data_IF_945356276657
#
_entry.id   IF_945356276657
#
_cell.length_a   1.000
_cell.length_b   1.000
_cell.length_c   1.000
_cell.angle_alpha   90.00
_cell.angle_beta   90.00
_cell.angle_gamma   90.00
#
_symmetry.space_group_name_H-M   'P 1'
#
loop_
_entity.id
_entity.type
_entity.pdbx_description
1 polymer ?
#
# COMPACT_ATOMS: atom_id res chain seq x y z
N UNK A 1 -3.89 -22.16 -3.92
CA UNK A 1 -3.39 -20.99 -3.85
C UNK A 1 -2.34 -21.48 -2.53
N UNK A 2 -1.57 -20.74 -2.18
CA UNK A 2 -0.20 -20.88 -1.09
C UNK A 2 -0.04 -19.41 -0.92
N UNK A 3 -0.43 -19.11 0.19
CA UNK A 3 -0.28 -17.28 0.58
C UNK A 3 -0.19 -18.03 1.97
N UNK A 4 1.09 -16.85 2.19
CA UNK A 4 1.24 -16.96 4.20
C UNK A 4 2.01 -15.03 4.48
N UNK A 5 1.70 -14.39 3.53
CA UNK A 5 2.38 -13.15 3.96
C UNK A 5 1.86 -12.46 4.86
N UNK A 6 0.94 -12.71 5.30
CA UNK A 6 0.46 -12.06 6.26
C UNK A 6 0.14 -12.99 8.01
N UNK A 7 0.19 -11.83 9.32
CA UNK A 7 0.41 -12.95 10.41
C UNK A 7 -0.91 -13.82 10.76
N UNK A 8 -1.89 -13.50 9.92
CA UNK A 8 -3.46 -14.14 9.82
C UNK A 8 -3.41 -15.54 9.38
N UNK A 9 -2.23 -15.58 8.92
CA UNK A 9 -2.03 -17.05 7.70
C UNK A 9 -3.11 -18.33 8.83
N UNK A 10 -3.37 -19.14 7.60
CA UNK A 10 -4.04 -20.57 8.17
C UNK A 10 -3.10 -21.25 8.89
N UNK A 11 -3.66 -21.61 10.38
CA UNK A 11 -2.85 -22.45 11.40
C UNK A 11 -1.26 -21.92 11.61
N UNK A 12 -0.86 -20.16 11.03
CA UNK A 12 0.57 -20.12 11.17
C UNK A 12 1.27 -20.69 10.49
N UNK A 13 0.80 -20.95 8.89
CA UNK A 13 1.81 -21.74 8.05
C UNK A 13 1.39 -21.18 7.08
N UNK A 14 0.10 -21.57 6.12
CA UNK A 14 -0.33 -20.98 4.68
C UNK A 14 -1.98 -21.26 4.24
N UNK A 15 -2.56 -19.88 3.97
CA UNK A 15 -3.88 -20.37 3.23
C UNK A 15 -3.57 -21.13 2.08
N UNK A 16 -4.27 -22.75 1.51
CA UNK A 16 -4.23 -23.36 0.51
C UNK A 16 -5.45 -23.89 0.60
N UNK A 17 -6.79 -23.23 1.33
CA UNK A 17 -7.81 -23.21 0.83
C UNK A 17 -8.55 -22.97 -0.90
N UNK A 18 -9.80 -22.52 -0.97
CA UNK A 18 -10.16 -21.84 -1.89
C UNK A 18 -10.11 -20.61 -1.58
N UNK A 19 -10.18 -20.30 -0.32
CA UNK A 19 -9.95 -18.66 -0.16
C UNK A 19 -9.63 -18.54 1.06
N UNK A 20 -8.40 -17.67 1.52
CA UNK A 20 -7.31 -17.01 2.83
C UNK A 20 -8.41 -16.52 3.62
N UNK A 21 -7.95 -16.26 4.55
CA UNK A 21 -8.33 -16.15 6.00
C UNK A 21 -9.03 -14.73 5.47
N UNK A 22 -7.86 -13.56 4.96
CA UNK A 22 -8.54 -12.38 5.03
C UNK A 22 -9.84 -12.13 3.50
N UNK A 23 -10.60 -13.26 3.40
CA UNK A 23 -11.23 -13.45 1.95
C UNK A 23 -10.76 -13.19 0.82
N UNK A 24 -9.60 -13.39 0.49
CA UNK A 24 -9.11 -13.71 -0.93
C UNK A 24 -9.33 -14.99 -1.63
N UNK A 25 -9.93 -14.92 -2.78
CA UNK A 25 -10.41 -16.24 -3.18
C UNK A 25 -9.05 -16.62 -4.19
N UNK A 26 -9.23 -18.06 -4.32
CA UNK A 26 -8.14 -19.02 -5.07
C UNK A 26 -7.18 -17.81 -5.93
N UNK A 27 -8.17 -17.57 -6.91
CA UNK A 27 -7.78 -17.60 -8.30
C UNK A 27 -7.20 -15.81 -8.36
N UNK A 28 -7.78 -14.79 -7.31
CA UNK A 28 -7.05 -13.77 -6.84
C UNK A 28 -5.80 -13.71 -6.61
N UNK A 29 -5.37 -14.79 -5.63
CA UNK A 29 -4.23 -15.27 -4.89
C UNK A 29 -2.98 -15.72 -6.07
N UNK A 30 -3.88 -16.23 -7.01
CA UNK A 30 -3.04 -16.96 -8.37
C UNK A 30 -2.70 -15.86 -9.60
N UNK A 31 -3.32 -14.61 -9.34
CA UNK A 31 -3.32 -13.67 -10.53
C UNK A 31 -2.48 -12.97 -9.46
N UNK A 32 -2.18 -12.87 -8.71
CA UNK A 32 -0.56 -11.82 -7.68
C UNK A 32 0.05 -12.75 -7.73
N UNK A 33 0.34 -14.28 -8.24
CA UNK A 33 1.50 -14.17 -7.90
C UNK A 33 2.14 -14.19 -9.57
N UNK A 34 1.09 -14.55 -10.50
CA UNK A 34 1.33 -14.10 -11.80
C UNK A 34 1.96 -12.64 -12.13
N UNK A 35 1.27 -11.61 -11.55
CA UNK A 35 1.57 -10.31 -11.56
C UNK A 35 3.11 -10.26 -11.04
N UNK A 36 3.53 -10.75 -9.53
CA UNK A 36 4.95 -10.79 -8.77
C UNK A 36 5.77 -11.22 -10.23
N UNK A 37 5.59 -12.09 -10.47
CA UNK A 37 6.46 -13.00 -11.65
C UNK A 37 6.65 -12.00 -12.55
N UNK A 38 5.53 -11.52 -13.36
CA UNK A 38 5.99 -10.54 -14.70
C UNK A 38 7.00 -9.05 -14.15
N UNK A 39 6.19 -8.84 -12.66
CA UNK A 39 7.44 -7.55 -12.21
C UNK A 39 8.65 -8.03 -12.35
N UNK A 40 8.75 -9.00 -11.80
CA UNK A 40 10.63 -9.17 -11.40
C UNK A 40 10.63 -9.40 -12.82
N UNK A 41 10.30 -9.77 -14.30
CA UNK A 41 11.08 -9.64 -15.70
C UNK A 41 10.88 -7.85 -16.01
N UNK A 42 9.88 -7.63 -15.30
CA UNK A 42 10.32 -5.73 -15.82
C UNK A 42 11.50 -5.36 -15.29
N UNK A 43 11.56 -6.12 -14.06
CA UNK A 43 12.51 -5.30 -13.08
C UNK A 43 14.21 -5.63 -13.96
N UNK A 44 14.19 -6.94 -14.37
CA UNK A 44 15.47 -7.95 -14.60
C UNK A 44 15.66 -6.17 -15.95
N UNK A 45 15.12 -6.03 -16.89
CA UNK A 45 15.64 -5.49 -18.18
C UNK A 45 15.60 -3.91 -17.27
N UNK A 46 15.01 -3.44 -16.46
CA UNK A 46 14.98 -1.69 -15.94
C UNK A 46 15.75 -1.90 -15.00
N UNK A 47 17.09 -2.87 -14.51
CA UNK A 47 18.09 -2.95 -13.55
C UNK A 47 19.34 -2.91 -14.56
N UNK A 48 19.27 -3.62 -15.74
CA UNK A 48 20.21 -3.47 -16.90
C UNK A 48 20.24 -1.87 -17.34
N UNK A 49 19.32 -0.95 -17.87
CA UNK A 49 18.87 0.03 -18.10
C UNK A 49 19.96 1.10 -17.02
N UNK A 50 19.25 0.77 -15.87
CA UNK A 50 19.87 1.86 -14.81
C UNK A 50 21.07 1.84 -14.45
N UNK A 51 21.94 0.43 -14.64
CA UNK A 51 23.05 -0.05 -14.52
C UNK A 51 23.99 1.19 -16.05
N UNK A 52 23.24 1.59 -16.97
CA UNK A 52 23.59 2.41 -17.94
C UNK A 52 23.23 3.60 -18.12
N UNK A 53 22.66 4.41 -16.63
CA UNK A 53 21.73 5.28 -16.38
C UNK A 53 21.03 5.89 -17.08
N UNK A 54 20.05 5.03 -17.64
CA UNK A 54 18.79 5.46 -18.35
C UNK A 54 17.50 4.70 -17.66
N UNK A 55 16.45 5.35 -17.89
CA UNK A 55 15.36 5.16 -16.88
C UNK A 55 14.56 5.49 -17.48
N UNK A 56 12.94 4.87 -17.28
CA UNK A 56 11.63 5.61 -17.68
C UNK A 56 10.66 5.46 -16.57
N UNK A 57 9.95 6.30 -16.00
CA UNK A 57 9.32 6.66 -14.73
C UNK A 57 7.98 6.02 -14.45
N UNK A 58 7.28 5.58 -15.25
CA UNK A 58 6.36 5.03 -16.27
C UNK A 58 6.55 3.72 -15.58
N UNK A 59 7.67 2.98 -16.05
CA UNK A 59 8.07 1.57 -15.49
C UNK A 59 8.61 1.76 -14.51
N UNK A 60 9.30 2.35 -13.50
CA UNK A 60 9.46 2.54 -12.25
C UNK A 60 8.09 2.56 -11.38
N UNK A 61 7.01 3.28 -11.86
CA UNK A 61 5.88 3.28 -10.68
C UNK A 61 5.16 2.37 -10.88
N UNK A 62 4.72 1.72 -12.27
CA UNK A 62 4.15 0.40 -12.32
C UNK A 62 4.66 -0.98 -11.60
N UNK A 63 5.88 -0.98 -11.35
CA UNK A 63 6.71 -2.08 -10.44
C UNK A 63 5.96 -1.68 -9.10
N UNK A 64 6.05 -0.31 -8.49
CA UNK A 64 6.16 0.00 -7.49
C UNK A 64 4.01 -0.28 -7.33
N UNK A 65 3.39 0.12 -7.52
CA UNK A 65 2.03 -0.21 -8.09
C UNK A 65 1.76 -1.70 -8.04
N UNK A 66 2.50 -2.34 -8.77
CA UNK A 66 2.34 -3.96 -9.27
C UNK A 66 2.87 -4.56 -7.54
N UNK A 67 3.67 -4.15 -7.14
CA UNK A 67 3.90 -4.68 -5.76
C UNK A 67 2.76 -4.55 -4.52
N UNK A 68 2.23 -3.13 -4.99
CA UNK A 68 1.41 -2.86 -3.07
C UNK A 68 0.22 -3.08 -3.83
N UNK A 69 -0.39 -3.36 -4.95
CA UNK A 69 -1.58 -3.97 -5.69
C UNK A 69 -1.96 -5.53 -4.84
N UNK A 70 -0.88 -6.05 -4.48
CA UNK A 70 -0.40 -7.49 -4.18
C UNK A 70 -0.38 -7.33 -2.47
N UNK A 71 -0.43 -6.17 -1.75
CA UNK A 71 -0.32 -6.20 -0.31
C UNK A 71 -1.60 -7.00 0.03
N UNK A 72 -1.49 -7.23 1.75
CA UNK A 72 -2.84 -7.38 2.12
C UNK A 72 -4.05 -6.91 2.26
N UNK A 73 -4.92 -7.10 1.72
CA UNK A 73 -6.35 -6.59 1.81
C UNK A 73 -6.23 -4.89 0.95
N UNK A 74 -5.16 -5.27 0.03
CA UNK A 74 -5.74 -4.13 -1.13
C UNK A 74 -6.13 -3.86 -2.07
N UNK A 75 -6.78 -5.24 -2.80
CA UNK A 75 -7.23 -5.63 -4.31
C UNK A 75 -7.63 -6.74 -4.06
N UNK A 76 -8.56 -7.46 -4.21
CA UNK A 76 -9.47 -8.58 -4.79
C UNK A 76 -10.45 -8.39 -5.93
N UNK A 77 -10.03 -7.62 -6.45
CA UNK A 77 -10.88 -7.64 -8.00
C UNK A 77 -9.98 -8.29 -8.94
N UNK A 78 -10.45 -9.49 -9.40
CA UNK A 78 -10.27 -10.46 -10.20
C UNK A 78 -9.53 -9.87 -11.39
N UNK A 79 -11.07 -9.09 -11.98
CA UNK A 79 -10.79 -8.03 -13.49
C UNK A 79 -9.56 -7.04 -13.43
N UNK A 80 -9.37 -5.94 -12.43
CA UNK A 80 -8.24 -5.69 -12.22
C UNK A 80 -6.66 -5.93 -12.35
N UNK A 81 -6.62 -7.22 -11.80
CA UNK A 81 -5.73 -8.59 -12.05
C UNK A 81 -5.32 -8.86 -13.22
N UNK A 82 -6.36 -8.78 -13.97
CA UNK A 82 -6.07 -9.20 -15.27
C UNK A 82 -5.67 -8.25 -16.45
N UNK A 83 -6.39 -6.91 -15.96
CA UNK A 83 -5.89 -5.76 -16.82
C UNK A 83 -4.24 -5.58 -16.28
N UNK A 84 -4.08 -5.43 -15.06
CA UNK A 84 -2.38 -5.47 -14.46
C UNK A 84 -1.70 -6.01 -15.02
N UNK A 85 -1.75 -7.70 -15.32
CA UNK A 85 -1.04 -8.52 -15.99
C UNK A 85 -0.94 -7.82 -17.60
N UNK A 86 -1.92 -7.80 -17.81
CA UNK A 86 -1.45 -7.22 -19.49
C UNK A 86 -0.67 -6.20 -19.97
N UNK A 87 -1.15 -5.15 -18.70
CA UNK A 87 -0.47 -3.84 -18.58
C UNK A 87 1.08 -4.47 -18.29
N UNK A 88 1.60 -5.27 -17.35
CA UNK A 88 2.63 -5.90 -17.07
C UNK A 88 3.14 -6.55 -18.32
N UNK A 89 2.76 -6.77 -19.12
CA UNK A 89 3.53 -7.41 -20.14
C UNK A 89 4.25 -5.93 -21.25
N UNK A 90 3.03 -4.95 -21.49
CA UNK A 90 3.39 -3.93 -22.23
C UNK A 90 4.49 -2.74 -21.62
N UNK A 91 4.42 -3.40 -20.29
CA UNK A 91 5.33 -2.67 -19.67
C UNK A 91 6.85 -3.29 -19.81
N UNK A 92 6.75 -4.52 -19.87
CA UNK A 92 8.08 -5.60 -19.72
C UNK A 92 8.75 -5.12 -21.51
N UNK A 93 7.55 -4.91 -21.98
CA UNK A 93 8.64 -4.69 -23.79
C UNK A 93 9.07 -3.10 -23.98
N UNK A 94 7.98 -2.65 -23.36
CA UNK A 94 8.70 -0.78 -22.81
C UNK A 94 10.19 -0.93 -22.44
N UNK A 95 10.28 -2.00 -21.35
CA UNK A 95 12.12 -1.97 -20.51
C UNK A 95 12.69 -2.58 -21.31
N UNK A 96 12.21 -3.08 -22.19
CA UNK A 96 13.54 -4.04 -23.04
C UNK A 96 13.75 -3.29 -24.31
N UNK A 97 13.08 -2.52 -24.66
CA UNK A 97 13.10 -1.18 -25.60
C UNK A 97 14.27 -0.18 -25.12
N UNK A 98 13.82 -0.09 -23.88
CA UNK A 98 14.74 1.01 -22.83
C UNK A 98 16.32 0.10 -22.49
N UNK A 99 15.87 -0.98 -22.51
CA UNK A 99 17.65 -1.38 -22.28
C UNK A 99 18.50 -1.74 -23.26
N UNK A 100 17.88 -1.98 -24.80
CA UNK A 100 18.20 -2.13 -25.97
C UNK A 100 18.68 -1.11 -26.45
N UNK A 101 18.03 0.29 -26.34
CA UNK A 101 18.33 1.74 -27.15
C UNK A 101 19.62 2.97 -25.97
N UNK A 102 19.86 2.17 -24.31
CA UNK A 102 20.71 2.70 -23.92
C UNK A 102 22.00 1.23 -23.99
N UNK A 103 22.27 -0.04 -24.62
CA UNK A 103 23.22 -0.55 -24.76
C UNK A 103 23.13 0.34 -26.24
N UNK A 104 22.48 0.40 -27.25
CA UNK A 104 23.18 1.39 -28.34
C UNK A 104 23.66 2.30 -27.97
N UNK A 105 23.00 3.23 -26.90
CA UNK A 105 23.85 4.73 -26.90
C UNK A 105 25.16 4.36 -26.29
N UNK A 106 24.68 3.59 -25.37
CA UNK A 106 26.38 3.39 -24.37
C UNK A 106 27.16 2.29 -25.05
N UNK A 107 27.00 2.03 -26.37
CA UNK A 107 27.86 0.59 -27.52
C UNK A 107 28.61 -0.01 -26.44
N UNK A 108 27.45 -0.81 -25.64
CA UNK A 108 27.60 -2.31 -24.78
C UNK A 108 26.44 -3.37 -25.25
N UNK A 109 26.80 -4.32 -25.27
CA UNK A 109 26.27 -5.42 -26.08
C UNK A 109 25.14 -5.65 -24.86
N UNK A 110 23.77 -5.68 -26.02
CA UNK A 110 22.44 -6.13 -24.93
C UNK A 110 22.67 -7.79 -24.69
N UNK A 111 22.90 -7.92 -23.30
CA UNK A 111 22.46 -9.01 -22.63
C UNK A 111 21.15 -10.23 -23.17
N UNK A 112 21.28 -11.27 -23.13
CA UNK A 112 20.14 -12.46 -22.95
C UNK A 112 20.14 -12.94 -22.06
N UNK A 113 18.90 -11.98 -21.65
CA UNK A 113 17.97 -12.54 -19.83
C UNK A 113 17.28 -13.81 -19.95
N UNK A 114 16.82 -14.08 -19.01
CA UNK A 114 16.37 -15.60 -18.85
C UNK A 114 14.99 -15.59 -17.99
N UNK A 115 14.16 -16.33 -17.59
CA UNK A 115 13.01 -16.30 -17.33
C UNK A 115 11.54 -15.57 -17.38
N UNK A 116 11.27 -14.69 -16.35
CA UNK A 116 10.49 -13.75 -16.57
C UNK A 116 10.78 -12.61 -17.72
N UNK A 117 12.08 -12.75 -17.74
CA UNK A 117 12.42 -11.19 -18.48
C UNK A 117 11.53 -11.87 -20.13
N UNK A 118 11.84 -13.22 -20.42
CA UNK A 118 11.05 -13.37 -21.87
C UNK A 118 10.35 -14.51 -22.11
N UNK A 119 9.29 -13.92 -20.90
CA UNK A 119 7.81 -15.23 -20.74
C UNK A 119 7.10 -14.45 -21.76
N UNK A 120 6.65 -15.18 -22.64
CA UNK A 120 5.52 -14.36 -23.55
C UNK A 120 4.07 -14.29 -23.26
N UNK A 121 3.28 -12.97 -23.69
CA UNK A 121 2.30 -12.66 -23.47
C UNK A 121 1.30 -13.59 -22.94
N UNK A 122 0.40 -14.25 -21.94
CA UNK A 122 -0.36 -14.97 -21.70
C UNK A 122 -1.63 -14.58 -21.69
N UNK A 123 -2.57 -15.27 -22.59
CA UNK A 123 -4.01 -14.49 -22.79
C UNK A 123 -5.14 -15.89 -22.06
N UNK A 124 -6.15 -14.98 -21.56
CA UNK A 124 -7.19 -15.89 -21.11
C UNK A 124 -6.73 -16.43 -19.62
N UNK A 125 -7.84 -15.94 -19.22
CA UNK A 125 -7.83 -16.19 -17.88
C UNK A 125 -7.78 -18.07 -17.09
N UNK A 126 -8.03 -18.94 -17.74
CA UNK A 126 -7.44 -20.43 -17.72
C UNK A 126 -5.83 -20.33 -17.82
N UNK A 127 -5.59 -20.22 -18.87
CA UNK A 127 -4.31 -20.51 -19.22
C UNK A 127 -3.36 -19.78 -18.42
N UNK A 128 -3.61 -18.34 -17.75
CA UNK A 128 -2.71 -17.55 -16.24
C UNK A 128 -3.42 -18.57 -15.03
N UNK A 129 -3.98 -19.22 -15.01
CA UNK A 129 -4.01 -20.06 -13.81
C UNK A 129 -3.42 -21.05 -13.86
N UNK A 130 -3.20 -21.71 -14.68
CA UNK A 130 -2.29 -22.68 -14.91
C UNK A 130 -0.77 -22.27 -14.76
N UNK A 131 -0.29 -20.82 -15.37
CA UNK A 131 0.58 -20.52 -15.59
C UNK A 131 0.57 -20.51 -14.00
N UNK A 132 -0.07 -19.62 -13.08
CA UNK A 132 0.16 -19.09 -12.00
C UNK A 132 0.81 -20.29 -10.66
N UNK A 133 0.32 -21.88 -11.41
CA UNK A 133 0.73 -23.18 -10.45
C UNK A 133 2.52 -23.27 -10.58
N UNK A 134 3.23 -22.64 -11.89
CA UNK A 134 4.05 -22.93 -12.29
C UNK A 134 5.34 -21.64 -11.82
N UNK A 135 4.72 -20.60 -10.92
CA UNK A 135 5.00 -19.57 -10.84
C UNK A 135 4.74 -19.28 -9.50
N UNK A 136 4.37 -20.09 -8.33
CA UNK A 136 3.81 -20.04 -7.23
C UNK A 136 5.08 -20.08 -6.32
N UNK A 137 4.76 -20.01 -4.83
CA UNK A 137 5.77 -19.64 -4.03
C UNK A 137 6.12 -21.29 -3.32
N UNK A 138 4.94 -22.18 -3.46
CA UNK A 138 4.83 -23.56 -3.58
C UNK A 138 6.17 -23.88 -4.21
N UNK A 139 5.86 -23.68 -5.27
CA UNK A 139 6.55 -23.97 -6.56
C UNK A 139 8.25 -23.55 -6.44
N UNK A 140 8.55 -22.30 -6.06
CA UNK A 140 9.51 -22.09 -5.66
C UNK A 140 10.10 -22.56 -4.21
N UNK A 141 9.36 -22.76 -3.58
CA UNK A 141 9.70 -23.67 -2.41
C UNK A 141 10.15 -25.15 -2.56
N UNK A 142 10.00 -25.66 -3.77
CA UNK A 142 9.60 -27.22 -3.89
C UNK A 142 11.26 -27.59 -4.48
N UNK A 143 11.81 -26.44 -5.41
CA UNK A 143 13.07 -25.84 -5.85
C UNK A 143 14.39 -25.36 -5.03
N UNK A 144 14.22 -24.82 -4.38
CA UNK A 144 14.96 -23.78 -2.99
C UNK A 144 15.55 -24.55 -1.64
N UNK A 145 14.12 -25.53 -1.65
CA UNK A 145 13.69 -25.73 -0.02
C UNK A 145 13.27 -24.33 1.04
N UNK A 146 12.74 -24.66 1.98
CA UNK A 146 12.25 -23.71 2.84
C UNK A 146 12.98 -22.66 3.10
N UNK A 147 14.44 -22.87 3.63
CA UNK A 147 14.83 -22.05 4.43
C UNK A 147 15.25 -20.76 2.85
N UNK A 148 15.86 -20.83 1.84
CA UNK A 148 15.81 -20.04 0.59
C UNK A 148 14.87 -19.72 0.40
N UNK A 149 13.84 -20.04 0.55
CA UNK A 149 12.76 -19.53 -0.39
C UNK A 149 12.39 -18.84 0.86
N UNK A 150 11.75 -19.13 1.79
CA UNK A 150 11.84 -18.10 2.77
C UNK A 150 12.26 -16.99 3.00
N UNK A 151 13.56 -16.81 3.11
CA UNK A 151 14.51 -15.54 3.09
C UNK A 151 13.94 -14.96 1.55
N UNK A 152 13.71 -15.58 0.42
CA UNK A 152 13.22 -14.78 -0.87
C UNK A 152 12.13 -14.02 -0.37
N UNK A 153 11.20 -14.98 0.31
CA UNK A 153 10.25 -14.11 0.32
C UNK A 153 9.98 -13.25 1.51
N UNK A 154 10.84 -13.21 2.86
CA UNK A 154 11.29 -11.96 3.42
C UNK A 154 11.06 -10.94 2.76
N UNK A 155 12.27 -10.95 1.58
CA UNK A 155 12.89 -9.96 0.90
C UNK A 155 11.56 -9.19 0.23
N UNK A 156 11.00 -10.24 -0.64
CA UNK A 156 10.23 -9.84 -1.54
C UNK A 156 8.78 -8.98 -0.37
N UNK A 157 8.31 -9.35 0.24
CA UNK A 157 7.16 -9.35 1.22
C UNK A 157 7.93 -7.91 2.25
N UNK A 158 9.24 -7.52 2.26
CA UNK A 158 9.76 -6.55 3.01
C UNK A 158 9.70 -5.37 2.03
N UNK A 159 10.03 -5.71 0.07
CA UNK A 159 9.89 -4.96 -0.33
C UNK A 159 8.56 -4.23 -0.89
N UNK A 160 7.38 -4.99 -0.66
CA UNK A 160 5.92 -4.93 -1.03
C UNK A 160 5.67 -3.89 0.19
N UNK A 161 6.18 -3.85 1.43
CA UNK A 161 5.95 -2.73 2.00
C UNK A 161 6.67 -1.24 2.08
N UNK A 162 7.60 -1.59 1.50
CA UNK A 162 8.68 -0.62 1.54
C UNK A 162 8.28 0.18 0.14
N UNK A 163 7.15 -0.80 -0.58
CA UNK A 163 6.72 -0.04 -1.86
C UNK A 163 5.18 0.49 -2.24
N UNK A 164 4.72 0.44 -0.68
CA UNK A 164 3.44 1.22 -0.24
C UNK A 164 3.78 2.51 0.14
N UNK A 165 5.09 2.71 0.97
CA UNK A 165 5.50 3.54 1.31
C UNK A 165 5.78 4.58 0.41
N UNK A 166 6.47 4.49 -0.88
CA UNK A 166 7.26 4.82 -1.99
C UNK A 166 6.06 5.21 -2.64
N UNK A 167 4.89 4.90 -3.13
CA UNK A 167 3.75 5.18 -3.70
C UNK A 167 3.58 6.35 -3.19
N UNK A 168 2.79 6.53 -1.90
CA UNK A 168 2.43 7.71 -0.87
C UNK A 168 3.35 9.10 -1.39
N UNK A 169 4.47 8.64 -1.14
CA UNK A 169 5.63 10.01 -1.48
C UNK A 169 5.55 10.11 -2.85
N UNK A 170 5.25 9.41 -3.63
CA UNK A 170 5.67 9.65 -5.36
C UNK A 170 4.12 10.30 -5.55
N UNK A 171 2.66 9.97 -5.27
CA UNK A 171 1.59 10.26 -4.92
C UNK A 171 1.66 12.11 -4.69
N UNK A 172 2.64 12.33 -3.55
CA UNK A 172 2.98 14.01 -2.93
C UNK A 172 4.31 14.27 -3.84
N UNK A 173 4.50 13.99 -5.01
CA UNK A 173 5.27 14.57 -5.99
C UNK A 173 6.90 14.25 -5.08
N UNK A 174 7.27 13.55 -4.30
CA UNK A 174 8.82 13.28 -4.07
C UNK A 174 8.66 11.64 -4.48
N UNK A 175 9.99 11.84 -5.08
CA UNK A 175 10.82 11.10 -6.02
C UNK A 175 12.12 10.77 -5.81
N UNK A 176 12.24 9.60 -5.97
CA UNK A 176 14.46 9.28 -5.41
C UNK A 176 14.69 7.87 -6.68
N UNK A 177 15.17 8.25 -7.86
CA UNK A 177 15.70 7.57 -8.63
C UNK A 177 16.39 6.38 -7.90
N UNK A 178 16.91 6.47 -7.41
CA UNK A 178 18.18 5.94 -6.70
C UNK A 178 17.33 4.50 -5.72
N UNK A 179 16.27 5.00 -5.23
CA UNK A 179 15.33 4.11 -4.54
C UNK A 179 14.73 3.20 -5.83
N UNK A 180 14.00 3.36 -6.69
CA UNK A 180 13.43 3.08 -7.57
C UNK A 180 14.38 1.90 -8.25
N UNK A 181 15.93 2.33 -8.28
CA UNK A 181 16.69 1.90 -9.34
C UNK A 181 17.25 0.12 -8.23
N UNK A 182 17.25 0.51 -6.78
CA UNK A 182 17.32 -0.43 -5.94
C UNK A 182 15.99 -1.24 -5.84
N UNK A 183 15.43 -0.94 -6.27
CA UNK A 183 13.78 -2.24 -6.16
C UNK A 183 14.04 -2.87 -7.17
N UNK A 184 14.22 -2.04 -8.63
CA UNK A 184 14.96 -3.14 -9.90
C UNK A 184 15.94 -4.13 -9.22
N UNK A 185 16.93 -3.36 -8.32
CA UNK A 185 17.84 -4.49 -8.59
C UNK A 185 17.70 -5.68 -7.31
N UNK A 186 16.58 -5.69 -6.24
CA UNK A 186 16.33 -6.68 -5.74
C UNK A 186 15.38 -7.66 -6.11
N UNK A 187 14.54 -7.27 -6.97
CA UNK A 187 13.79 -7.91 -8.02
C UNK A 187 14.13 -8.68 -9.08
N UNK A 188 15.48 -8.30 -9.81
CA UNK A 188 16.76 -8.97 -10.54
C UNK A 188 16.92 -9.91 -9.44
N UNK A 189 17.33 -9.84 -8.30
CA UNK A 189 18.28 -10.82 -7.86
C UNK A 189 17.33 -11.87 -7.22
N UNK A 190 15.96 -11.46 -7.36
CA UNK A 190 14.98 -12.47 -6.78
C UNK A 190 14.25 -13.53 -7.89
N UNK A 191 15.09 -13.19 -9.27
CA UNK A 191 15.30 -13.86 -10.02
C UNK A 191 16.01 -15.16 -10.59
N UNK A 192 17.60 -15.50 -9.96
CA UNK A 192 18.50 -15.92 -9.65
C UNK A 192 18.14 -17.65 -9.57
N UNK A 193 18.97 -17.95 -9.88
CA UNK A 193 18.93 -19.97 -10.23
C UNK A 193 19.67 -20.19 -9.11
N UNK A 194 20.45 -19.58 -8.14
CA UNK A 194 21.05 -20.28 -6.89
C UNK A 194 21.60 -19.22 -6.17
N UNK A 195 21.60 -19.18 -4.68
CA UNK A 195 21.61 -18.43 -4.06
C UNK A 195 23.03 -18.58 -2.59
N UNK A 196 23.68 -17.92 -2.19
CA UNK A 196 24.04 -18.74 -1.05
C UNK A 196 23.45 -17.59 -0.18
N UNK A 197 23.52 -18.32 0.85
CA UNK A 197 22.92 -17.19 2.52
C UNK A 197 23.79 -16.25 2.76
N UNK A 198 25.00 -16.19 2.69
CA UNK A 198 25.31 -14.42 2.60
C UNK A 198 24.68 -13.33 1.91
N UNK A 199 24.41 -14.10 0.05
CA UNK A 199 23.71 -13.20 -0.46
C UNK A 199 22.32 -12.80 -0.05
N UNK A 200 21.63 -13.61 0.33
CA UNK A 200 20.06 -13.62 0.54
C UNK A 200 20.31 -12.76 2.18
N UNK A 201 20.98 -12.75 3.22
CA UNK A 201 21.24 -12.26 4.42
C UNK A 201 21.56 -10.56 4.31
N UNK A 202 22.57 -10.50 3.01
CA UNK A 202 22.80 -9.01 2.56
C UNK A 202 21.79 -8.36 2.12
N UNK A 203 20.92 -8.99 0.86
CA UNK A 203 19.39 -8.31 0.59
C UNK A 203 18.43 -8.22 1.17
N UNK A 204 18.68 -9.20 2.24
CA UNK A 204 17.35 -8.70 3.50
C UNK A 204 17.50 -7.34 3.98
N UNK A 205 18.81 -7.54 4.43
CA UNK A 205 19.62 -5.82 5.53
C UNK A 205 19.32 -4.86 4.48
N UNK A 206 19.54 -5.36 3.15
CA UNK A 206 19.54 -4.01 2.35
C UNK A 206 17.81 -3.65 2.15
N UNK A 207 17.15 -4.42 1.71
CA UNK A 207 15.80 -3.95 2.04
C UNK A 207 15.05 -3.17 3.30
N UNK A 208 15.54 -3.54 4.33
CA UNK A 208 15.85 -2.66 5.59
C UNK A 208 16.00 -1.46 5.46
N UNK A 209 17.12 -1.25 5.04
CA UNK A 209 17.99 0.16 4.65
C UNK A 209 16.78 1.02 3.43
N UNK A 210 16.28 -0.05 2.39
CA UNK A 210 15.43 0.99 1.39
C UNK A 210 14.14 1.09 2.40
N UNK A 211 13.53 0.33 2.82
CA UNK A 211 12.57 0.50 3.61
C UNK A 211 12.66 2.22 4.90
N UNK A 212 14.08 2.02 5.40
CA UNK A 212 14.20 3.55 5.92
C UNK A 212 14.09 4.46 5.37
N UNK A 213 14.80 4.24 4.33
CA UNK A 213 14.99 5.20 3.14
C UNK A 213 14.08 6.09 2.88
N UNK A 214 13.26 4.89 2.07
CA UNK A 214 11.75 5.00 1.78
C UNK A 214 10.28 6.15 3.10
N UNK A 215 10.47 5.39 4.39
CA UNK A 215 10.11 6.01 5.15
C UNK A 215 10.34 7.28 5.33
N UNK A 216 11.45 7.64 5.75
CA UNK A 216 12.09 9.08 5.46
C UNK A 216 11.56 10.51 4.23
N UNK A 217 11.60 9.70 3.10
CA UNK A 217 11.08 10.01 1.54
C UNK A 217 9.42 10.80 2.40
N UNK A 218 8.67 9.66 2.09
CA UNK A 218 7.48 9.50 2.77
C UNK A 218 7.18 11.34 3.51
N UNK A 219 7.76 10.41 5.10
CA UNK A 219 7.67 11.78 6.03
C UNK A 219 8.09 12.76 5.87
N UNK A 220 9.15 13.20 4.56
CA UNK A 220 9.38 14.51 3.91
C UNK A 220 8.09 15.19 3.44
N UNK A 221 7.55 13.88 2.39
CA UNK A 221 6.03 14.41 1.55
C UNK A 221 5.16 14.62 2.10
N UNK A 222 4.88 13.98 3.40
CA UNK A 222 3.86 14.51 4.06
C UNK A 222 4.12 15.86 4.87
N UNK A 223 4.64 15.86 5.64
CA UNK A 223 5.61 16.94 6.54
C UNK A 223 5.61 17.99 5.67
N UNK A 224 6.38 18.35 4.10
CA UNK A 224 5.94 19.42 3.61
C UNK A 224 4.57 19.45 3.13
N UNK A 225 4.03 19.07 2.70
CA UNK A 225 3.05 18.82 2.03
C UNK A 225 1.74 19.20 3.05
N UNK A 226 1.73 19.03 4.27
CA UNK A 226 0.44 18.64 5.45
C UNK A 226 0.88 20.00 6.41
N UNK A 227 2.26 20.06 6.83
CA UNK A 227 3.01 20.83 8.18
C UNK A 227 3.42 19.57 8.84
N UNK A 228 4.17 19.92 10.26
CA UNK A 228 4.48 18.57 11.04
C UNK A 228 3.53 18.50 11.90
N UNK A 229 3.01 17.37 12.16
CA UNK A 229 2.34 16.82 13.08
C UNK A 229 2.53 17.83 14.13
N UNK A 230 1.41 17.79 14.92
CA UNK A 230 1.25 18.82 16.33
C UNK A 230 0.37 17.78 17.08
N UNK A 231 0.45 17.96 18.54
CA UNK A 231 -0.73 17.63 19.65
C UNK A 231 -1.45 18.11 19.13
N UNK A 232 -2.97 17.13 19.01
CA UNK A 232 -3.89 17.53 18.53
C UNK A 232 -4.95 16.55 19.31
N UNK A 233 -5.79 17.34 20.06
CA UNK A 233 -7.68 16.66 20.58
C UNK A 233 -8.59 15.64 19.24
N UNK A 234 -8.70 14.85 19.25
CA UNK A 234 -9.63 14.37 17.93
C UNK A 234 -10.80 13.70 18.81
N UNK A 235 -11.91 14.52 18.38
CA UNK A 235 -13.34 13.58 18.66
C UNK A 235 -13.40 12.18 17.89
N UNK A 236 -14.03 11.08 19.00
CA UNK A 236 -13.88 9.88 18.92
C UNK A 236 -15.55 9.70 18.44
N UNK A 237 -16.02 10.38 18.49
CA UNK A 237 -17.48 10.61 18.95
C UNK A 237 -18.78 10.91 17.72
N UNK A 238 -19.72 10.68 17.09
CA UNK A 238 -20.48 11.24 16.22
C UNK A 238 -21.26 12.27 16.80
N UNK A 239 -20.83 13.20 15.48
CA UNK A 239 -21.51 15.13 15.30
C UNK A 239 -22.52 14.51 14.47
N UNK A 240 -23.62 15.57 14.87
CA UNK A 240 -24.83 15.67 14.18
C UNK A 240 -24.47 16.01 12.57
N UNK A 241 -25.29 15.51 11.47
CA UNK A 241 -24.58 15.32 10.31
C UNK A 241 -25.06 14.96 8.80
N UNK A 242 -24.86 15.03 8.15
CA UNK A 242 -24.15 13.98 6.76
C UNK A 242 -23.21 13.83 7.02
N UNK A 243 -22.37 12.86 6.77
CA UNK A 243 -20.89 11.60 7.29
C UNK A 243 -20.37 11.36 5.94
N UNK A 244 -19.11 11.22 5.72
CA UNK A 244 -18.41 10.75 4.82
C UNK A 244 -17.45 10.02 5.79
N UNK A 245 -17.14 8.55 5.84
CA UNK A 245 -16.14 7.66 6.76
C UNK A 245 -14.66 7.24 5.41
N UNK A 246 -13.61 7.90 5.87
CA UNK A 246 -12.21 7.76 4.69
C UNK A 246 -11.23 6.68 5.90
N UNK A 247 -10.65 6.01 4.81
CA UNK A 247 -9.87 4.97 5.37
C UNK A 247 -9.19 4.67 4.57
N UNK A 248 -7.50 3.78 5.58
CA UNK A 248 -6.41 3.72 4.27
C UNK A 248 -5.46 4.37 5.14
N UNK A 249 -4.50 5.61 4.35
CA UNK A 249 -3.44 6.03 4.38
C UNK A 249 -3.11 7.65 3.59
N UNK A 250 -4.05 7.32 2.62
CA UNK A 250 -3.69 8.22 1.49
C UNK A 250 -4.03 9.64 1.84
N UNK A 251 -3.21 10.91 2.47
CA UNK A 251 -3.54 12.35 3.14
C UNK A 251 -3.84 12.89 1.97
N UNK A 252 -3.47 12.97 0.41
CA UNK A 252 -3.82 13.76 -0.82
C UNK A 252 -5.63 13.63 -1.15
N UNK A 253 -5.90 12.44 -0.94
CA UNK A 253 -7.62 11.97 -1.11
C UNK A 253 -8.17 12.33 -0.46
N UNK A 254 -7.82 12.37 0.94
CA UNK A 254 -8.75 13.23 2.01
C UNK A 254 -8.45 14.40 2.28
N UNK A 255 -6.96 15.29 1.50
CA UNK A 255 -7.20 16.48 1.17
C UNK A 255 -8.23 17.24 -0.08
N UNK A 256 -8.09 16.59 -0.96
CA UNK A 256 -8.68 16.45 -2.04
C UNK A 256 -10.34 16.34 -1.68
N UNK A 257 -10.78 15.48 -1.22
CA UNK A 257 -11.94 15.13 -0.48
C UNK A 257 -12.23 16.44 0.16
N UNK A 258 -11.67 16.59 1.31
CA UNK A 258 -11.84 17.96 2.55
C UNK A 258 -12.41 20.11 1.73
N UNK A 259 -11.68 19.18 0.26
CA UNK A 259 -11.67 20.79 -0.32
C UNK A 259 -13.11 20.70 -1.32
N UNK A 260 -13.45 19.33 -1.80
CA UNK A 260 -14.48 19.76 -2.36
C UNK A 260 -16.04 19.30 -1.99
N UNK A 261 -15.73 19.14 -0.49
CA UNK A 261 -17.02 19.11 0.64
C UNK A 261 -17.01 20.52 1.34
N UNK A 262 -15.93 21.23 1.35
CA UNK A 262 -16.18 22.60 2.01
C UNK A 262 -17.52 22.88 1.74
N UNK A 263 -17.99 23.32 3.00
CA UNK A 263 -19.38 24.00 2.81
C UNK A 263 -20.67 23.35 2.71
N UNK A 264 -20.58 21.68 2.25
CA UNK A 264 -21.55 21.13 1.64
C UNK A 264 -22.57 20.44 2.92
N UNK A 265 -21.73 21.08 4.24
CA UNK A 265 -22.62 20.55 5.46
C UNK A 265 -22.58 19.20 5.68
N UNK A 266 -21.39 18.43 5.45
CA UNK A 266 -20.96 17.29 5.31
C UNK A 266 -19.87 16.67 6.08
N UNK A 267 -19.85 15.98 7.09
CA UNK A 267 -18.63 16.00 8.61
C UNK A 267 -18.05 14.77 7.59
N UNK A 268 -16.73 15.19 7.52
CA UNK A 268 -15.56 14.08 7.40
C UNK A 268 -14.90 13.27 8.02
N UNK A 269 -15.17 11.91 8.91
CA UNK A 269 -14.64 11.17 9.28
C UNK A 269 -12.93 10.45 9.00
N UNK A 270 -12.34 10.38 9.98
CA UNK A 270 -11.06 9.61 9.71
C UNK A 270 -11.35 7.79 10.05
N UNK A 271 -11.00 6.93 9.61
CA UNK A 271 -11.28 5.51 10.16
C UNK A 271 -9.71 5.07 10.11
N UNK A 272 -9.59 3.79 11.42
CA UNK A 272 -8.21 3.40 11.36
C UNK A 272 -6.71 4.36 10.69
N UNK A 273 -5.79 4.14 9.77
CA UNK A 273 -4.57 4.21 9.77
C UNK A 273 -4.91 5.89 9.55
N UNK A 274 -5.89 6.25 8.67
CA UNK A 274 -6.30 7.97 8.72
C UNK A 274 -6.16 8.25 10.21
N UNK A 275 -6.22 8.30 11.53
CA UNK A 275 -6.27 9.02 12.44
C UNK A 275 -5.56 10.00 12.45
N UNK A 276 -3.70 9.14 12.22
CA UNK A 276 -3.11 10.64 12.62
C UNK A 276 -3.13 12.30 11.35
N UNK A 277 -4.25 11.99 10.27
CA UNK A 277 -3.85 12.84 9.58
C UNK A 277 -4.35 14.70 10.41
N UNK A 278 -5.36 14.29 11.57
CA UNK A 278 -5.55 15.39 12.33
C UNK A 278 -4.60 15.99 13.21
N UNK A 279 -3.30 15.23 13.33
CA UNK A 279 -2.00 16.01 13.50
C UNK A 279 -1.84 16.97 12.54
N UNK A 280 -2.00 16.86 11.31
CA UNK A 280 -1.44 17.90 10.02
C UNK A 280 -1.89 18.97 10.18
N UNK A 281 -1.53 20.16 10.57
CA UNK A 281 -2.21 21.73 10.42
C UNK A 281 -2.54 22.21 9.09
N UNK A 282 -2.14 21.56 8.47
CA UNK A 282 -2.79 21.71 6.64
C UNK A 282 -4.56 20.89 6.60
N UNK A 283 -4.34 19.66 7.28
CA UNK A 283 -5.44 19.36 7.16
C UNK A 283 -6.90 19.65 8.33
N UNK A 284 -5.97 19.61 9.41
CA UNK A 284 -6.91 20.12 10.27
C UNK A 284 -7.87 21.23 10.12
N UNK A 285 -6.81 22.67 9.32
CA UNK A 285 -7.70 24.02 9.18
C UNK A 285 -9.52 23.47 8.88
N UNK A 286 -9.75 22.29 7.73
CA UNK A 286 -10.57 22.17 7.54
C UNK A 286 -12.10 21.63 8.34
N UNK A 287 -12.84 22.67 9.01
CA UNK A 287 -13.49 22.13 10.44
C UNK A 287 -14.55 21.28 10.34
N UNK A 288 -15.16 21.22 8.82
CA UNK A 288 -15.60 19.51 8.97
C UNK A 288 -15.13 18.39 8.92
N UNK A 289 -13.71 18.43 8.58
CA UNK A 289 -12.66 17.23 9.56
C UNK A 289 -13.67 16.95 10.68
N UNK A 290 -14.32 15.97 10.97
CA UNK A 290 -14.78 15.86 12.31
C UNK A 290 -14.62 15.17 13.73
N UNK A 291 -13.69 14.42 13.50
CA UNK A 291 -13.42 13.18 13.83
C UNK A 291 -13.08 11.63 13.13
N UNK A 292 -12.47 10.91 14.60
CA UNK A 292 -12.33 9.72 13.73
C UNK A 292 -13.63 8.82 14.48
N UNK A 293 -14.18 7.81 13.70
CA UNK A 293 -14.75 7.12 13.75
C UNK A 293 -14.26 5.56 13.90
N UNK A 294 -14.98 4.80 15.15
CA UNK A 294 -13.96 3.50 14.71
C UNK A 294 -12.72 3.12 15.69
N UNK A 295 -12.21 1.84 15.36
CA UNK A 295 -10.96 1.65 15.78
C UNK A 295 -9.80 1.02 14.64
N UNK A 296 -9.28 -0.14 14.67
CA UNK A 296 -8.69 -0.65 13.98
C UNK A 296 -9.25 -1.78 13.09
N UNK A 297 -9.05 -2.03 11.64
CA UNK A 297 -9.40 -2.32 10.70
C UNK A 297 -9.98 -3.61 10.75
N UNK A 298 -9.73 -4.48 11.81
CA UNK A 298 -10.45 -5.94 11.64
C UNK A 298 -11.97 -5.35 12.13
N UNK A 299 -12.02 -4.98 12.75
CA UNK A 299 -13.69 -4.32 13.35
C UNK A 299 -14.72 -3.86 12.31
N UNK A 300 -13.97 -3.17 10.94
CA UNK A 300 -14.66 -2.62 9.94
C UNK A 300 -15.67 -2.86 9.87
N UNK A 301 -16.15 -4.44 9.75
CA UNK A 301 -17.57 -5.03 9.32
C UNK A 301 -18.19 -4.57 9.98
N UNK A 302 -18.19 -4.04 11.00
CA UNK A 302 -19.07 -3.80 12.17
C UNK A 302 -19.59 -2.44 12.24
N UNK A 303 -18.23 -1.47 12.30
CA UNK A 303 -17.94 0.05 12.24
C UNK A 303 -18.83 0.46 10.95
N UNK A 304 -18.23 -0.22 9.61
CA UNK A 304 -19.14 0.27 8.68
C UNK A 304 -20.40 0.36 8.27
N UNK A 305 -20.89 -0.59 8.83
CA UNK A 305 -22.43 -0.67 8.79
C UNK A 305 -22.85 -0.52 9.83
N UNK A 306 -22.54 -0.20 10.90
CA UNK A 306 -22.97 1.32 11.72
C UNK A 306 -22.76 2.64 11.54
N UNK A 307 -21.68 2.90 10.75
CA UNK A 307 -22.03 4.04 9.76
C UNK A 307 -23.20 4.64 9.32
N UNK A 308 -23.26 6.14 9.33
CA UNK A 308 -24.71 6.36 8.37
C UNK A 308 -24.66 7.17 7.36
N UNK A 309 -23.29 6.95 6.55
CA UNK A 309 -22.70 7.30 5.85
C UNK A 309 -22.23 6.51 4.56
N UNK A 310 -21.57 7.12 3.24
CA UNK A 310 -21.17 6.10 2.61
C UNK A 310 -19.43 6.25 3.30
N UNK A 311 -18.35 5.31 2.97
CA UNK A 311 -17.11 4.86 3.49
C UNK A 311 -16.09 4.55 1.81
N UNK A 312 -15.18 5.86 1.99
CA UNK A 312 -13.95 5.91 0.87
C UNK A 312 -12.92 4.94 1.63
N UNK A 313 -12.41 3.79 1.03
CA UNK A 313 -11.11 3.21 1.02
C UNK A 313 -9.61 3.68 0.38
N UNK A 314 -9.00 4.26 0.41
CA UNK A 314 -7.99 4.91 -0.21
C UNK A 314 -6.61 4.17 -0.41
N UNK A 315 -6.53 2.80 0.57
CA UNK A 315 -5.52 2.27 1.08
C UNK A 315 -6.14 0.63 1.42
N UNK A 316 -5.06 -0.28 1.91
CA UNK A 316 -5.53 -1.32 2.39
C UNK A 316 -5.82 -0.70 4.03
N UNK A 317 -6.61 -1.61 4.86
CA UNK A 317 -7.41 -2.99 4.44
C UNK A 317 -8.71 -2.99 4.32
N UNK A 318 -9.30 -2.87 3.33
CA UNK A 318 -10.13 -3.07 2.90
C UNK A 318 -10.91 -5.11 3.02
N UNK A 319 -11.78 -5.17 3.98
CA UNK A 319 -12.11 -6.69 4.26
C UNK A 319 -13.77 -6.49 3.10
N UNK A 320 -13.76 -8.01 2.74
CA UNK A 320 -15.21 -8.08 1.99
C UNK A 320 -16.29 -7.22 2.65
N UNK A 321 -16.82 -6.59 1.48
CA UNK A 321 -17.72 -5.32 1.85
C UNK A 321 -19.59 -6.63 2.33
N UNK A 322 -20.22 -6.41 3.60
CA UNK A 322 -21.21 -6.59 3.58
C UNK A 322 -22.17 -6.06 2.93
N UNK A 323 -23.42 -7.02 2.52
CA UNK A 323 -24.37 -6.75 1.58
C UNK A 323 -25.23 -4.92 2.32
N UNK A 324 -25.43 -4.71 3.76
CA UNK A 324 -26.00 -3.99 4.17
C UNK A 324 -25.11 -2.80 3.68
N UNK A 325 -23.61 -2.67 3.64
CA UNK A 325 -23.14 -0.82 3.01
C UNK A 325 -22.55 -1.35 1.54
N UNK A 326 -22.70 -2.36 0.79
CA UNK A 326 -22.06 -2.74 -0.02
C UNK A 326 -21.66 -1.55 -1.21
N UNK A 327 -22.93 -1.00 -1.40
CA UNK A 327 -23.82 0.08 -2.23
C UNK A 327 -23.47 1.42 -1.96
N UNK A 328 -22.64 1.65 -0.81
CA UNK A 328 -22.42 2.74 -0.29
C UNK A 328 -20.48 2.64 0.44
N UNK A 329 -19.90 1.57 -0.35
CA UNK A 329 -18.44 1.79 -0.27
C UNK A 329 -17.81 1.97 -1.37
N UNK A 330 -16.76 2.78 -1.21
CA UNK A 330 -16.06 3.30 -2.61
C UNK A 330 -14.56 3.22 -2.21
N UNK A 331 -14.14 2.43 -3.56
CA UNK A 331 -12.46 2.20 -3.06
C UNK A 331 -11.77 3.33 -4.22
N UNK A 332 -10.43 3.98 -4.11
CA UNK A 332 -9.48 4.66 -4.67
C UNK A 332 -8.23 3.80 -4.95
N UNK A 333 -7.57 4.44 -6.03
CA UNK A 333 -5.94 4.26 -5.99
C UNK A 333 -6.23 2.69 -6.60
N UNK A 334 -5.43 2.29 -5.77
CA UNK A 334 -4.86 0.32 -6.03
C UNK A 334 -6.10 -0.40 -4.84
N UNK A 335 -6.84 0.10 -4.41
CA UNK A 335 -7.76 -0.07 -3.86
C UNK A 335 -8.80 -1.15 -4.64
N UNK A 336 -9.11 -2.28 -4.38
CA UNK A 336 -9.84 -3.11 -5.07
C UNK A 336 -11.02 -3.98 -4.83
N UNK A 337 -12.42 -4.16 -5.46
CA UNK A 337 -13.20 -4.95 -4.60
C UNK A 337 -14.11 -5.25 -5.51
N UNK A 338 -14.59 -6.74 -6.08
CA UNK A 338 -15.65 -7.12 -7.00
C UNK A 338 -17.17 -6.40 -7.01
N UNK A 339 -17.34 -5.34 -7.70
CA UNK A 339 -18.75 -4.98 -7.24
C UNK A 339 -18.98 -3.66 -6.62
N UNK A 340 -17.89 -3.27 -5.89
CA UNK A 340 -17.17 -2.14 -5.58
C UNK A 340 -17.16 -0.74 -6.08
N UNK A 341 -17.83 0.49 -6.04
CA UNK A 341 -17.44 1.44 -7.08
C UNK A 341 -16.42 2.34 -6.89
N UNK A 342 -15.61 2.51 -8.37
CA UNK A 342 -14.11 3.26 -7.75
C UNK A 342 -13.74 4.44 -8.77
N UNK A 343 -13.51 5.21 -7.46
CA UNK A 343 -13.21 6.24 -8.15
C UNK A 343 -12.41 6.90 -8.56
N UNK A 344 -12.25 7.42 -9.83
CA UNK A 344 -11.22 7.25 -10.90
C UNK A 344 -11.04 8.50 -10.70
N UNK A 345 -9.40 9.38 -11.04
CA UNK A 345 -9.10 10.62 -10.78
C UNK A 345 -9.04 11.33 -9.49
N UNK A 346 -10.30 12.34 -9.12
CA UNK A 346 -9.92 13.05 -7.88
C UNK A 346 -11.55 13.59 -8.02
N UNK A 347 -12.49 12.82 -9.08
CA UNK A 347 -14.03 12.83 -8.95
C UNK A 347 -14.47 12.44 -7.68
N UNK A 348 -14.92 12.81 -6.51
CA UNK A 348 -16.26 12.69 -5.65
C UNK A 348 -16.85 12.49 -5.69
N UNK A 349 -17.41 13.37 -6.79
CA UNK A 349 -19.05 13.94 -6.83
C UNK A 349 -20.34 12.83 -6.65
N UNK A 350 -19.92 11.56 -6.74
CA UNK A 350 -20.60 10.11 -6.36
C UNK A 350 -20.79 9.95 -5.27
N UNK A 351 -19.18 9.48 -4.43
CA UNK A 351 -19.65 9.81 -3.05
C UNK A 351 -20.02 10.69 -2.38
N UNK A 352 -20.01 12.38 -2.50
CA UNK A 352 -21.00 13.18 -2.03
C UNK A 352 -22.12 13.08 -2.12
N UNK A 353 -23.09 12.74 -3.05
CA UNK A 353 -24.26 12.58 -3.32
C UNK A 353 -24.86 11.36 -2.75
N UNK A 354 -24.09 10.53 -3.05
CA UNK A 354 -24.19 9.57 -2.13
C UNK A 354 -24.52 9.78 -0.55
N UNK A 355 -23.84 10.65 0.20
CA UNK A 355 -23.57 10.86 1.59
C UNK A 355 -24.83 11.80 1.52
N UNK A 356 -25.23 12.80 0.37
CA UNK A 356 -26.31 13.72 0.69
C UNK A 356 -27.71 12.93 0.97
N UNK A 357 -27.33 11.94 0.77
CA UNK A 357 -28.67 10.78 0.41
C UNK A 357 -28.89 9.98 1.44
N UNK A 358 -27.41 9.59 1.80
CA UNK A 358 -27.58 8.59 3.11
C UNK A 358 -28.50 9.59 4.65
N UNK A 359 -28.53 8.64 5.71
CA UNK A 359 -29.17 9.69 7.06
C UNK A 359 -27.89 10.59 7.30
N UNK A 360 -26.79 10.38 7.95
CA UNK A 360 -26.01 11.01 8.58
C UNK A 360 -26.22 11.00 10.02
N UNK A 361 -25.69 11.43 10.76
CA UNK A 361 -25.76 10.90 12.27
C UNK A 361 -26.92 11.96 12.83
N UNK A 362 -28.13 11.39 13.54
CA UNK A 362 -29.38 11.82 13.78
C UNK A 362 -28.72 13.57 14.88
N UNK A 363 -28.08 12.88 16.13
CA UNK A 363 -27.83 13.77 17.39
C UNK A 363 -25.78 13.49 17.06
N UNK A 364 -25.68 15.03 17.98
CA UNK A 364 -24.39 15.11 18.41
C UNK A 364 -24.34 13.56 19.99
N UNK A 365 -23.29 12.62 19.94
CA UNK A 365 -23.16 12.04 21.08
C UNK A 365 -22.30 13.08 21.64
N UNK A 366 -22.10 12.93 23.20
CA UNK A 366 -21.26 13.45 24.13
C UNK A 366 -20.04 13.10 23.81
N UNK A 367 -19.13 14.38 23.82
CA UNK A 367 -17.87 14.42 23.17
C UNK A 367 -16.67 13.44 23.69
N UNK A 368 -16.62 12.39 23.39
CA UNK A 368 -14.94 11.91 23.90
C UNK A 368 -13.75 12.25 22.99
N UNK A 369 -12.53 12.35 23.42
CA UNK A 369 -11.76 12.14 22.74
C UNK A 369 -10.02 11.77 23.30
N UNK A 370 -9.32 11.51 21.67
CA UNK A 370 -7.83 10.84 21.99
C UNK A 370 -6.99 12.04 21.43
N UNK A 371 -5.34 12.10 21.89
CA UNK A 371 -5.06 12.96 21.27
C UNK A 371 -3.55 12.29 20.78
N UNK A 372 -3.34 12.59 19.33
CA UNK A 372 -2.32 12.37 18.24
C UNK A 372 -1.74 13.54 17.99
N UNK A 373 -0.99 13.01 17.10
CA UNK A 373 0.28 14.57 16.48
C UNK A 373 1.95 14.63 17.62
N UNK A 374 2.16 13.48 17.83
CA UNK A 374 3.24 13.42 18.37
C UNK A 374 4.24 12.97 17.39
N UNK A 375 4.58 13.27 16.76
CA UNK A 375 5.61 13.67 15.43
C UNK A 375 6.78 14.00 15.61
N UNK A 376 8.07 13.45 15.06
CA UNK A 376 9.46 13.41 15.50
C UNK A 376 9.54 15.07 15.84
N UNK A 377 9.48 15.94 14.90
CA UNK A 377 9.96 17.05 14.99
C UNK A 377 8.68 17.44 16.56
N UNK A 378 7.79 17.53 16.58
CA UNK A 378 7.19 17.67 18.42
C UNK A 378 7.97 17.08 19.60
N UNK A 379 8.31 15.47 19.03
CA UNK A 379 9.07 15.22 20.42
C UNK A 379 10.40 15.75 20.27
N UNK A 380 10.97 15.98 19.57
CA UNK A 380 12.19 16.62 19.57
C UNK A 380 12.38 18.30 19.65
N UNK A 381 11.46 18.70 19.63
CA UNK A 381 11.05 20.14 20.67
C UNK A 381 11.00 19.99 22.14
N UNK A 382 10.57 18.84 22.28
CA UNK A 382 10.76 18.65 23.73
C UNK A 382 11.71 17.86 24.57
N UNK A 383 13.02 17.89 23.44
CA UNK A 383 14.19 16.30 23.97
C UNK A 383 14.58 16.96 25.69
N UNK A 384 14.79 18.41 25.99
CA UNK A 384 15.47 18.69 26.93
C UNK A 384 14.61 18.42 28.25
N UNK A 385 13.20 18.69 28.24
CA UNK A 385 12.19 18.21 28.95
C UNK A 385 12.27 16.86 29.65
N UNK A 386 12.06 15.87 28.24
CA UNK A 386 11.91 14.25 27.95
C UNK A 386 13.36 13.99 28.99
N UNK A 387 14.22 14.87 28.43
CA UNK A 387 15.97 14.09 29.40
C UNK A 387 15.59 14.31 30.80
N UNK A 388 15.32 15.86 31.15
CA UNK A 388 14.78 16.09 32.79
C UNK A 388 14.16 15.33 33.43
N UNK A 389 13.43 14.02 32.33
CA UNK A 389 12.38 14.09 33.49
C UNK A 389 12.69 12.23 33.57
N UNK A 390 13.52 12.04 32.61
CA UNK A 390 14.33 10.38 32.07
C UNK A 390 15.55 10.80 33.76
N UNK A 391 16.19 11.87 33.61
CA UNK A 391 17.12 11.88 34.71
C UNK A 391 16.92 12.08 36.09
N UNK A 392 15.63 12.42 36.16
CA UNK A 392 14.75 12.68 37.51
C UNK A 392 14.52 10.94 37.98
N UNK A 393 13.83 10.57 37.25
CA UNK A 393 13.19 9.01 37.42
C UNK A 393 11.88 9.27 37.75
N UNK A 394 11.54 10.20 36.63
CA UNK A 394 9.91 10.50 36.65
C UNK A 394 9.69 10.06 35.54
N UNK A 395 10.46 9.14 34.30
CA UNK A 395 10.05 8.31 33.24
C UNK A 395 11.62 7.34 33.38
N UNK A 396 10.99 6.10 33.53
CA UNK A 396 11.86 5.21 34.24
C UNK A 396 11.98 4.25 31.96
N UNK A 397 10.82 3.97 31.16
CA UNK A 397 11.11 2.93 30.79
C UNK A 397 10.17 3.87 29.56
N UNK A 398 10.65 3.59 28.25
CA UNK A 398 9.88 3.78 27.32
C UNK A 398 9.25 2.36 25.97
N UNK A 399 8.10 2.17 26.23
CA UNK A 399 8.02 1.07 25.49
C UNK A 399 7.35 1.25 24.01
N UNK A 400 7.76 0.72 22.95
CA UNK A 400 7.48 0.88 21.51
C UNK A 400 6.56 -0.37 20.95
N UNK A 401 5.13 -0.22 21.16
CA UNK A 401 4.34 -0.43 20.83
C UNK A 401 3.30 -0.52 19.56
N UNK A 402 4.15 0.09 18.44
CA UNK A 402 3.81 0.19 17.35
C UNK A 402 3.78 -0.79 16.69
N UNK A 403 2.78 -1.13 15.69
CA UNK A 403 3.04 -1.96 14.45
C UNK A 403 1.17 -2.59 14.05
N UNK A 404 1.17 -3.74 13.25
CA UNK A 404 0.09 -3.79 13.08
C UNK A 404 0.07 -5.54 13.08
#
# INVERSE_FOLDING_TARGET
MFCYQCEQTKDAIACKGPTGVCGKEERVADLQDVLVYLTKGISMYAHRAALLNERDEDIDLFVIEALFATVTNVDFDKDRFLTLIKKAFDVKEKAKDLYKRACEKHLTQVETLYGPALEEEITGLDNLLKFSKEVSFEKEKEKFGDDVSGLLDLILFGLKGAASYLDHAYVLGKKDKKLFAEFHKILDFLTKEKFSQDELLKEALEVGEINLRVMKLLDEAHTSSFDNPIPTKVRITPKKGKAILVSGHDLKDLEELLKQTEGLGINIYTHGEMLPAHGYPKLKKYPHLAGNYGGAWQLQKWEFESFPGPILMTTNCIMEPKDSYKDRIFTKGLVGWAGVKHIEANDFKELIEKAKKEKGFEEDEREKFITVGFGHNTVISLADTIIDKVKSGKIKHFFLIGGC
#
